data_IF_947132330234
#
_entry.id   IF_947132330234
#
_cell.length_a   1.000
_cell.length_b   1.000
_cell.length_c   1.000
_cell.angle_alpha   90.00
_cell.angle_beta   90.00
_cell.angle_gamma   90.00
#
_symmetry.space_group_name_H-M   'P 1'
#
loop_
_entity.id
_entity.type
_entity.pdbx_description
1 polymer ?
#
# COMPACT_ATOMS: atom_id res chain seq x y z
N UNK A 1 -2.92 1.10 18.02
CA UNK A 1 -1.91 1.37 16.54
C UNK A 1 -2.80 0.91 15.51
N UNK A 2 -2.95 1.99 14.28
CA UNK A 2 -3.74 1.42 13.08
C UNK A 2 -3.05 0.58 12.02
N UNK A 3 -2.95 -0.58 11.93
CA UNK A 3 -3.03 -1.86 10.77
C UNK A 3 -3.80 -0.84 9.64
N UNK A 4 -3.48 -0.20 8.64
CA UNK A 4 -4.00 0.15 7.87
C UNK A 4 -3.19 -0.89 6.46
N UNK A 5 -3.66 -1.71 6.30
CA UNK A 5 -2.77 -2.96 4.40
C UNK A 5 -3.40 -2.01 3.98
N UNK A 6 -3.02 -1.16 3.27
CA UNK A 6 -2.77 -0.76 1.56
C UNK A 6 -2.64 -1.44 0.44
N UNK A 7 -2.99 -2.23 0.06
CA UNK A 7 -2.89 -2.48 -1.38
C UNK A 7 -3.01 -1.84 -2.42
N UNK A 8 -1.90 -0.82 -2.66
CA UNK A 8 -2.07 -0.23 -3.86
C UNK A 8 -1.63 -1.09 -5.14
N UNK A 9 -2.21 -1.45 -5.38
CA UNK A 9 -2.03 -2.99 -7.09
C UNK A 9 -1.65 -2.15 -8.34
N UNK A 10 -0.64 -1.59 -9.27
CA UNK A 10 -0.60 -0.95 -10.02
C UNK A 10 -0.83 -1.92 -11.23
N UNK A 11 -2.00 -2.46 -11.53
CA UNK A 11 -2.17 -3.46 -12.37
C UNK A 11 -3.61 -3.96 -12.54
N UNK A 12 -4.27 -4.16 -13.85
CA UNK A 12 -5.31 -4.29 -14.50
C UNK A 12 -6.36 -5.51 -13.67
N UNK A 13 -5.82 -6.99 -13.27
CA UNK A 13 -6.17 -8.17 -13.61
C UNK A 13 -6.01 -8.89 -12.29
N UNK A 14 -6.56 -8.81 -10.99
CA UNK A 14 -6.89 -9.97 -10.22
C UNK A 14 -8.81 -9.79 -9.44
N UNK A 15 -9.36 -10.20 -9.72
CA UNK A 15 -10.93 -10.35 -8.95
C UNK A 15 -10.57 -10.88 -7.29
N UNK A 16 -11.37 -11.02 -6.67
CA UNK A 16 -11.60 -11.51 -5.68
C UNK A 16 -10.53 -11.60 -4.31
N UNK A 17 -11.02 -10.25 -3.74
CA UNK A 17 -10.99 -10.22 -2.49
C UNK A 17 -11.70 -9.72 -1.65
N UNK A 18 -12.64 -9.77 -1.07
CA UNK A 18 -13.41 -9.12 0.17
C UNK A 18 -12.75 -8.97 1.58
N UNK A 19 -11.61 -7.67 1.40
CA UNK A 19 -10.62 -7.79 2.78
C UNK A 19 -11.29 -7.51 3.79
N UNK A 20 -11.81 -8.19 5.05
CA UNK A 20 -12.46 -7.79 6.03
C UNK A 20 -11.46 -7.17 7.01
N UNK A 21 -11.31 -6.12 7.18
CA UNK A 21 -10.56 -5.55 8.00
C UNK A 21 -11.65 -4.83 9.51
N UNK A 22 -11.02 -5.95 10.30
CA UNK A 22 -11.49 -5.04 11.80
C UNK A 22 -10.41 -4.02 12.51
N UNK A 23 -10.44 -2.84 13.07
CA UNK A 23 -9.92 -1.77 13.11
C UNK A 23 -9.08 -2.02 14.77
N UNK A 24 -10.38 -2.64 15.73
CA UNK A 24 -10.04 -3.53 17.11
C UNK A 24 -11.13 -4.07 17.55
N UNK A 25 -10.74 -4.87 18.82
CA UNK A 25 -11.38 -5.86 19.43
C UNK A 25 -12.97 -5.01 19.70
N UNK A 26 -13.90 -5.02 18.67
CA UNK A 26 -15.12 -4.10 19.32
C UNK A 26 -15.53 -3.27 18.07
N UNK A 27 -14.97 -3.18 17.33
CA UNK A 27 -15.33 -2.52 16.09
C UNK A 27 -15.73 -3.30 14.96
N UNK A 28 -17.30 -2.58 14.06
CA UNK A 28 -17.32 -3.55 12.99
C UNK A 28 -16.84 -3.27 11.83
N UNK A 29 -16.68 -5.17 11.26
CA UNK A 29 -15.82 -5.19 10.26
C UNK A 29 -16.43 -4.20 8.66
N UNK A 30 -15.18 -3.84 8.34
CA UNK A 30 -15.24 -3.52 6.88
C UNK A 30 -14.49 -4.08 5.43
N UNK A 31 -15.34 -4.02 4.54
CA UNK A 31 -15.15 -4.74 3.82
C UNK A 31 -15.07 -4.09 2.40
N UNK A 32 -14.00 -4.14 1.33
CA UNK A 32 -13.86 -3.79 0.34
C UNK A 32 -14.34 -4.82 -0.93
N UNK A 33 -15.08 -3.64 -1.79
CA UNK A 33 -15.86 -4.31 -2.75
C UNK A 33 -15.82 -3.87 -4.07
N UNK A 34 -15.89 -4.15 -5.40
CA UNK A 34 -15.88 -3.46 -7.12
C UNK A 34 -17.03 -2.72 -6.22
N UNK A 35 -17.05 -1.42 -6.85
CA UNK A 35 -17.62 -0.05 -6.77
C UNK A 35 -19.47 -0.13 -7.39
N UNK A 36 -19.46 -0.51 -8.13
CA UNK A 36 -21.09 -1.09 -8.34
C UNK A 36 -21.45 -1.97 -7.33
N UNK A 37 -20.74 -2.79 -6.67
CA UNK A 37 -21.52 -3.77 -5.71
C UNK A 37 -21.07 -3.30 -4.54
N UNK A 38 -20.33 -2.05 -4.30
CA UNK A 38 -20.79 -1.93 -3.14
C UNK A 38 -21.96 -0.39 -2.78
N UNK A 39 -21.66 0.26 -4.04
CA UNK A 39 -23.07 1.35 -4.08
C UNK A 39 -23.92 0.47 -4.42
N UNK A 40 -24.45 -0.33 -4.61
CA UNK A 40 -25.80 -1.47 -4.68
C UNK A 40 -26.00 -1.95 -2.87
N UNK A 41 -25.16 -2.70 -2.59
CA UNK A 41 -25.19 -3.00 -0.72
C UNK A 41 -25.31 -1.73 -0.06
N UNK A 42 -24.79 -0.47 -0.30
CA UNK A 42 -24.97 0.58 0.69
C UNK A 42 -27.07 1.01 0.05
N UNK A 43 -27.16 0.87 -0.98
CA UNK A 43 -28.34 1.35 -1.46
C UNK A 43 -29.55 0.54 -0.80
N UNK A 44 -29.20 -0.84 -1.27
CA UNK A 44 -30.02 -1.82 -0.26
C UNK A 44 -29.78 -1.82 1.64
N UNK A 45 -28.87 -1.03 2.17
CA UNK A 45 -28.87 -0.87 3.62
C UNK A 45 -29.00 -2.11 4.50
N UNK A 46 -30.05 -3.07 4.40
CA UNK A 46 -29.83 -3.92 5.22
C UNK A 46 -29.92 -5.10 4.66
N UNK A 47 -29.52 -6.59 4.93
CA UNK A 47 -29.04 -7.59 4.64
C UNK A 47 -29.50 -8.73 5.09
N UNK A 48 -30.09 -9.66 4.80
CA UNK A 48 -30.47 -11.14 5.63
C UNK A 48 -29.45 -11.71 5.26
N UNK A 49 -28.86 -12.26 6.20
CA UNK A 49 -27.61 -13.66 5.40
C UNK A 49 -27.92 -14.65 6.27
N UNK A 50 -27.76 -15.64 5.49
CA UNK A 50 -28.41 -17.33 5.76
C UNK A 50 -27.03 -17.86 6.31
N UNK A 51 -26.84 -17.82 7.24
CA UNK A 51 -26.08 -19.00 8.25
C UNK A 51 -25.92 -20.47 8.07
N UNK A 52 -26.86 -20.76 7.36
CA UNK A 52 -27.25 -22.11 7.57
C UNK A 52 -28.18 -22.93 8.41
N UNK A 53 -28.71 -23.66 7.51
CA UNK A 53 -30.30 -24.19 8.36
C UNK A 53 -31.26 -23.21 8.78
N UNK A 54 -31.86 -23.00 10.03
CA UNK A 54 -33.05 -22.28 10.45
C UNK A 54 -32.71 -20.79 11.11
N UNK A 55 -31.17 -20.73 10.74
CA UNK A 55 -30.56 -19.24 11.25
C UNK A 55 -30.02 -18.16 10.14
N UNK A 56 -30.64 -17.31 10.26
CA UNK A 56 -30.66 -15.95 9.48
C UNK A 56 -29.59 -14.62 10.46
N UNK A 57 -29.33 -13.71 10.11
CA UNK A 57 -28.87 -12.53 10.52
C UNK A 57 -29.40 -11.73 9.73
N UNK A 58 -29.56 -10.29 10.59
CA UNK A 58 -29.44 -9.05 9.85
C UNK A 58 -28.48 -8.27 9.76
N UNK A 59 -27.89 -7.52 9.08
CA UNK A 59 -26.58 -7.33 9.07
C UNK A 59 -27.10 -5.45 8.40
N UNK A 60 -26.25 -4.58 8.98
CA UNK A 60 -26.76 -3.29 8.32
C UNK A 60 -25.20 -2.66 7.18
N UNK A 61 -25.22 -2.49 6.10
CA UNK A 61 -24.15 -1.80 5.42
C UNK A 61 -24.28 -0.36 5.93
N UNK A 62 -23.32 0.14 6.02
CA UNK A 62 -23.06 1.86 6.00
C UNK A 62 -21.75 1.92 5.37
N UNK A 63 -21.84 3.45 4.93
CA UNK A 63 -20.55 3.98 4.27
C UNK A 63 -19.73 4.27 4.96
N UNK A 64 -18.43 3.73 4.24
CA UNK A 64 -17.10 4.22 5.25
C UNK A 64 -16.49 5.64 5.00
N UNK A 65 -16.37 6.27 5.79
CA UNK A 65 -15.85 7.80 5.42
C UNK A 65 -13.84 7.91 5.88
N UNK A 66 -13.01 8.52 4.77
CA UNK A 66 -11.89 8.58 5.69
C UNK A 66 -11.97 10.17 5.24
N UNK A 67 -11.03 10.28 6.41
CA UNK A 67 -10.15 11.55 6.28
C UNK A 67 -8.43 11.05 5.37
N UNK A 68 -8.70 12.03 4.08
CA UNK A 68 -7.68 12.34 3.03
C UNK A 68 -6.38 13.24 3.25
N UNK A 69 -5.47 12.61 2.92
CA UNK A 69 -4.46 13.72 2.64
C UNK A 69 -4.72 15.04 1.81
N UNK A 70 -4.66 16.15 1.87
CA UNK A 70 -4.52 16.95 0.63
C UNK A 70 -3.54 17.77 0.31
N UNK A 71 -2.46 17.46 1.30
CA UNK A 71 -0.77 17.71 1.54
C UNK A 71 0.03 17.19 1.96
N UNK A 72 1.05 16.61 1.81
CA UNK A 72 1.58 15.78 2.88
C UNK A 72 3.39 16.66 2.17
N UNK A 73 3.62 17.45 3.32
CA UNK A 73 5.05 18.14 2.71
C UNK A 73 5.87 16.98 3.80
N UNK A 74 6.91 16.49 2.90
CA UNK A 74 8.10 15.48 3.71
C UNK A 74 9.60 16.11 2.79
N UNK A 75 10.29 15.71 3.81
CA UNK A 75 11.53 16.63 4.11
C UNK A 75 12.53 15.93 3.09
N UNK A 76 12.92 16.16 2.05
CA UNK A 76 13.80 15.24 1.49
C UNK A 76 15.06 15.36 1.80
N UNK A 77 15.73 14.10 2.12
CA UNK A 77 17.43 14.23 2.48
C UNK A 77 18.42 14.74 1.64
N UNK A 78 19.29 15.88 2.29
CA UNK A 78 20.07 16.50 1.70
C UNK A 78 21.42 15.38 1.61
N UNK A 79 21.59 14.64 2.53
CA UNK A 79 22.89 13.38 2.68
C UNK A 79 22.34 12.08 1.92
N UNK A 80 20.94 11.42 1.52
CA UNK A 80 20.99 10.20 1.71
C UNK A 80 19.97 9.93 0.40
N UNK A 81 20.11 9.25 -0.21
CA UNK A 81 19.17 8.49 -1.79
C UNK A 81 18.86 7.01 -1.80
N UNK A 82 17.92 6.88 -2.25
CA UNK A 82 17.37 5.76 -2.08
C UNK A 82 17.60 5.13 -3.97
N UNK A 83 18.13 3.63 -3.87
CA UNK A 83 18.71 3.07 -5.02
C UNK A 83 17.82 1.89 -5.43
N UNK A 84 17.18 1.97 -6.37
CA UNK A 84 16.30 0.68 -7.02
C UNK A 84 16.48 0.11 -8.08
N UNK A 85 15.93 -0.73 -8.77
CA UNK A 85 16.37 -1.16 -9.73
C UNK A 85 17.88 -2.10 -9.82
N UNK A 86 17.79 -3.08 -8.20
CA UNK A 86 19.31 -3.40 -8.29
C UNK A 86 19.55 -4.74 -8.87
N UNK A 87 20.74 -5.07 -9.30
CA UNK A 87 21.31 -6.36 -10.28
C UNK A 87 21.36 -7.82 -9.30
N UNK A 88 20.72 -8.82 -9.69
CA UNK A 88 20.89 -10.01 -9.15
C UNK A 88 22.47 -10.28 -8.34
N UNK A 89 22.56 -10.00 -7.38
CA UNK A 89 23.77 -10.50 -7.01
C UNK A 89 23.82 -10.51 -5.38
N UNK A 90 24.94 -11.06 -4.85
CA UNK A 90 25.18 -10.95 -3.59
C UNK A 90 25.43 -9.71 -2.53
N UNK A 91 25.11 -9.73 -1.47
CA UNK A 91 24.43 -8.21 -0.89
C UNK A 91 25.55 -7.64 -0.58
N UNK A 92 26.95 -7.91 0.11
CA UNK A 92 27.74 -7.14 -0.02
C UNK A 92 28.73 -6.63 -1.13
N UNK A 93 28.67 -7.20 -2.19
CA UNK A 93 29.30 -6.92 -3.72
C UNK A 93 28.57 -5.70 -3.95
N UNK A 94 27.18 -6.12 -4.20
CA UNK A 94 26.33 -5.11 -4.37
C UNK A 94 26.48 -3.88 -3.63
N UNK A 95 26.93 -3.54 -2.39
CA UNK A 95 26.69 -2.64 -1.11
C UNK A 95 28.44 -2.05 -1.36
N UNK A 96 29.67 -2.43 -1.92
CA UNK A 96 30.62 -2.27 -2.08
C UNK A 96 30.53 -1.51 -3.93
N UNK A 97 30.04 -2.16 -4.70
CA UNK A 97 29.98 -1.24 -6.31
C UNK A 97 29.13 -0.26 -6.08
N UNK A 98 27.95 -0.06 -5.08
CA UNK A 98 27.15 1.10 -5.24
C UNK A 98 28.03 2.04 -4.52
N UNK A 99 28.48 1.81 -3.61
CA UNK A 99 29.78 2.97 -2.81
C UNK A 99 30.41 3.34 -3.49
N UNK A 100 31.11 2.46 -4.94
CA UNK A 100 32.71 3.04 -5.52
C UNK A 100 31.88 3.60 -6.46
N UNK A 101 30.76 3.55 -7.04
CA UNK A 101 30.23 4.41 -7.89
C UNK A 101 29.92 5.37 -7.41
N UNK A 102 28.99 5.78 -6.49
CA UNK A 102 28.45 7.18 -6.12
C UNK A 102 29.61 7.96 -5.39
N UNK A 103 30.78 7.29 -4.49
CA UNK A 103 31.82 7.80 -4.28
C UNK A 103 32.79 8.63 -5.26
N UNK A 104 32.62 8.10 -6.69
CA UNK A 104 33.11 9.55 -8.06
C UNK A 104 32.47 10.60 -8.09
N UNK A 105 33.02 11.74 -7.86
CA UNK A 105 32.62 12.81 -8.61
C UNK A 105 31.97 13.25 -9.85
N UNK A 106 32.38 12.18 -10.70
CA UNK A 106 32.12 12.38 -12.66
C UNK A 106 30.67 11.63 -12.16
N UNK A 107 30.15 11.17 -11.03
CA UNK A 107 28.81 10.57 -11.03
C UNK A 107 27.64 11.74 -10.02
N UNK A 108 28.27 13.00 -10.12
CA UNK A 108 27.55 13.75 -9.30
C UNK A 108 27.66 13.12 -7.77
N UNK A 109 28.47 12.49 -6.88
CA UNK A 109 28.39 11.68 -5.89
C UNK A 109 29.58 12.26 -5.17
N UNK A 110 30.36 11.80 -4.13
CA UNK A 110 30.94 12.20 -2.98
C UNK A 110 31.09 10.96 -1.80
N UNK A 111 31.55 11.58 -1.17
CA UNK A 111 32.31 10.71 0.10
C UNK A 111 30.91 10.06 0.70
N UNK A 112 31.06 8.69 1.16
CA UNK A 112 30.07 7.72 1.20
C UNK A 112 30.42 7.48 2.80
N UNK A 113 29.56 7.71 3.70
CA UNK A 113 29.28 7.61 5.24
C UNK A 113 28.69 6.00 5.20
N UNK A 114 27.53 5.47 4.83
CA UNK A 114 26.93 4.39 4.90
C UNK A 114 26.13 3.82 3.76
N UNK A 115 26.04 2.72 3.59
CA UNK A 115 25.12 1.85 2.41
C UNK A 115 24.45 0.93 3.02
N UNK A 116 23.16 1.05 3.15
CA UNK A 116 21.77 -0.41 3.80
C UNK A 116 21.27 -0.99 2.79
N UNK A 117 21.24 -2.35 2.93
CA UNK A 117 20.30 -2.45 1.99
C UNK A 117 19.18 -3.24 2.94
N UNK A 118 17.53 -2.73 2.25
CA UNK A 118 16.54 -2.98 2.96
C UNK A 118 15.79 -3.62 2.38
N UNK A 119 15.73 -5.29 2.69
CA UNK A 119 14.98 -6.49 2.45
C UNK A 119 14.15 -6.78 2.31
N UNK A 120 12.94 -5.57 2.71
CA UNK A 120 11.57 -5.37 2.61
C UNK A 120 10.95 -4.49 1.22
N UNK A 121 12.10 -3.68 0.86
CA UNK A 121 11.60 -3.15 -0.25
C UNK A 121 12.86 -3.68 -1.59
N UNK A 122 13.92 -4.31 -1.97
CA UNK A 122 14.82 -4.92 -2.58
C UNK A 122 15.69 -3.43 -2.74
N UNK A 123 15.25 -2.19 -1.94
CA UNK A 123 16.38 -1.21 -2.31
C UNK A 123 17.77 -0.92 -1.27
N UNK A 124 18.23 -0.30 -1.92
CA UNK A 124 19.65 0.28 -1.01
C UNK A 124 19.59 1.61 -0.76
N UNK A 125 19.60 2.25 0.65
CA UNK A 125 19.54 3.79 0.88
C UNK A 125 21.25 3.79 1.49
N UNK A 126 21.73 4.49 0.72
CA UNK A 126 22.99 5.08 0.46
C UNK A 126 23.14 6.72 1.16
N UNK A 127 24.32 7.19 2.10
CA UNK A 127 23.75 8.13 2.94
C UNK A 127 25.58 8.67 2.62
N UNK A 128 25.57 10.14 2.08
CA UNK A 128 26.90 10.85 1.50
C UNK A 128 27.17 11.56 3.07
N UNK A 129 28.59 11.68 3.15
CA UNK A 129 29.42 12.46 4.38
C UNK A 129 28.87 13.89 4.69
N UNK A 130 28.55 14.29 2.97
CA UNK A 130 28.52 15.37 3.12
C UNK A 130 26.58 16.10 2.67
N UNK A 131 26.45 17.62 3.08
CA UNK A 131 25.01 17.86 2.55
C UNK A 131 25.30 18.10 1.15
N UNK A 132 24.22 18.05 0.48
CA UNK A 132 23.89 18.44 -0.95
C UNK A 132 24.42 17.15 -1.67
N UNK A 133 25.34 16.32 -1.29
CA UNK A 133 25.59 16.09 -2.68
C UNK A 133 24.28 14.35 -3.18
N UNK A 134 23.24 14.24 -2.10
CA UNK A 134 22.19 12.94 -2.54
C UNK A 134 21.51 14.56 -3.23
N UNK A 135 21.58 15.00 -3.65
CA UNK A 135 20.66 16.41 -4.26
C UNK A 135 21.27 16.60 -5.20
N UNK A 136 22.61 16.58 -5.97
CA UNK A 136 23.46 16.43 -6.80
C UNK A 136 23.09 14.89 -7.86
N UNK A 137 23.44 14.01 -6.93
CA UNK A 137 23.05 12.41 -7.65
C UNK A 137 21.50 12.49 -7.89
N UNK A 138 20.40 12.82 -7.83
CA UNK A 138 19.10 12.37 -8.04
C UNK A 138 18.78 13.40 -9.28
N UNK A 139 19.76 14.37 -9.40
CA UNK A 139 19.59 15.29 -10.70
C UNK A 139 19.86 14.12 -11.93
N UNK A 140 20.39 13.07 -11.81
CA UNK A 140 20.56 12.47 -12.79
C UNK A 140 20.04 10.54 -12.30
N UNK A 141 17.93 10.52 -12.57
CA UNK A 141 18.31 9.54 -12.29
C UNK A 141 18.39 8.25 -12.42
N UNK A 142 19.18 8.07 -13.71
CA UNK A 142 19.57 6.98 -13.94
C UNK A 142 21.29 6.75 -13.75
N UNK A 143 21.61 5.66 -13.23
CA UNK A 143 23.13 5.07 -12.90
C UNK A 143 23.53 3.57 -13.63
N UNK A 144 24.40 4.15 -14.74
CA UNK A 144 24.67 2.87 -15.28
C UNK A 144 26.27 2.16 -14.58
N UNK A 145 25.80 1.32 -13.61
CA UNK A 145 26.91 0.51 -12.84
C UNK A 145 27.72 -0.20 -13.88
N UNK A 146 28.89 -0.66 -13.93
CA UNK A 146 29.60 -1.05 -14.59
C UNK A 146 29.84 -2.39 -14.05
N UNK A 147 29.20 -3.61 -13.81
CA UNK A 147 29.52 -4.86 -13.60
C UNK A 147 30.20 -5.58 -14.35
N UNK A 148 31.16 -6.62 -13.97
CA UNK A 148 32.59 -7.07 -14.77
C UNK A 148 32.28 -7.44 -16.29
N UNK A 149 31.15 -7.84 -16.24
CA UNK A 149 30.86 -8.10 -18.02
C UNK A 149 29.20 -7.53 -18.76
N UNK A 150 29.23 -6.59 -17.33
CA UNK A 150 28.03 -6.27 -18.11
C UNK A 150 27.56 -4.76 -17.80
N UNK A 151 26.86 -3.54 -17.99
CA UNK A 151 26.45 -2.81 -17.58
C UNK A 151 24.98 -2.96 -17.12
N UNK A 152 24.74 -2.76 -15.59
CA UNK A 152 23.17 -2.76 -15.33
C UNK A 152 22.89 -0.87 -14.58
N UNK A 153 21.69 -0.49 -15.03
CA UNK A 153 21.54 0.79 -15.01
C UNK A 153 20.39 0.39 -13.29
N UNK A 154 21.13 1.52 -12.61
CA UNK A 154 20.03 1.68 -11.18
C UNK A 154 19.68 3.19 -11.63
N UNK A 155 18.28 3.04 -10.64
CA UNK A 155 17.34 3.95 -10.35
C UNK A 155 17.69 4.69 -9.21
N UNK A 156 18.28 6.01 -9.11
CA UNK A 156 18.05 6.54 -7.99
C UNK A 156 17.16 7.80 -7.58
N UNK A 157 16.61 7.77 -6.39
CA UNK A 157 15.94 8.81 -6.25
C UNK A 157 16.05 9.44 -4.77
N UNK A 158 15.13 10.53 -4.59
CA UNK A 158 15.38 11.00 -3.15
C UNK A 158 15.03 10.63 -2.21
N UNK A 159 16.02 9.88 -0.76
CA UNK A 159 15.26 9.56 0.25
C UNK A 159 14.16 10.60 0.84
N UNK A 160 13.30 9.80 1.61
CA UNK A 160 12.31 10.92 1.97
C UNK A 160 12.76 10.61 3.41
N UNK A 161 12.83 11.88 4.25
CA UNK A 161 13.13 11.40 5.86
C UNK A 161 11.21 10.71 6.49
N UNK A 162 11.22 10.04 7.38
CA UNK A 162 9.98 9.52 7.70
C UNK A 162 9.17 10.21 8.66
N UNK A 163 9.88 11.94 8.55
CA UNK A 163 8.84 13.15 9.31
C UNK A 163 8.12 13.45 8.46
N UNK A 164 6.81 13.21 8.59
CA UNK A 164 5.98 13.86 7.89
C UNK A 164 5.61 15.48 8.56
N UNK A 165 5.57 16.38 8.23
CA UNK A 165 5.14 17.78 8.56
C UNK A 165 3.80 18.40 7.44
N UNK A 166 3.91 19.36 8.12
CA UNK A 166 2.59 19.86 7.71
C UNK A 166 1.06 19.13 6.60
N UNK A 167 0.81 18.29 7.47
CA UNK A 167 -0.07 17.01 6.95
C UNK A 167 -1.56 17.47 6.73
N UNK A 168 -1.71 18.26 5.79
CA UNK A 168 -2.85 18.98 5.61
C UNK A 168 -3.95 17.88 5.11
N UNK A 169 -4.71 17.68 6.17
CA UNK A 169 -6.00 16.90 5.95
C UNK A 169 -7.04 17.51 5.39
N UNK A 170 -7.97 16.73 4.36
CA UNK A 170 -9.11 17.68 4.09
C UNK A 170 -10.35 17.73 4.78
N UNK A 171 -10.85 18.58 4.89
CA UNK A 171 -11.56 19.42 5.76
C UNK A 171 -13.11 18.02 5.77
N UNK A 172 -13.61 17.61 4.54
CA UNK A 172 -14.46 17.03 4.92
C UNK A 172 -14.28 15.43 4.77
N UNK A 173 -14.47 14.70 5.60
CA UNK A 173 -14.21 13.11 5.43
C UNK A 173 -15.06 12.61 3.71
N UNK A 174 -14.15 12.25 3.12
CA UNK A 174 -14.43 11.62 1.55
C UNK A 174 -14.97 10.04 1.93
N UNK A 175 -16.18 10.13 1.45
CA UNK A 175 -16.73 8.48 1.42
C UNK A 175 -16.02 7.50 0.42
N UNK A 176 -15.42 6.17 1.03
CA UNK A 176 -14.99 5.41 0.33
C UNK A 176 -15.64 4.29 -0.43
N UNK A 177 -15.00 4.68 -1.90
CA UNK A 177 -16.57 4.07 -3.33
C UNK A 177 -16.54 2.88 -3.14
N UNK A 178 -15.49 2.11 -2.36
CA UNK A 178 -15.44 0.55 -2.76
C UNK A 178 -15.44 0.20 -1.26
N UNK A 179 -16.09 0.76 0.22
CA UNK A 179 -15.60 0.33 1.37
C UNK A 179 -16.99 0.62 1.79
N UNK A 180 -17.73 -0.73 2.69
CA UNK A 180 -18.69 -1.12 2.89
C UNK A 180 -18.77 -1.51 4.54
N UNK A 181 -19.04 -0.79 5.73
CA UNK A 181 -19.22 -0.90 7.01
C UNK A 181 -20.23 -2.30 7.00
N UNK A 182 -19.65 -3.45 8.20
CA UNK A 182 -21.36 -4.28 8.22
C UNK A 182 -21.40 -4.06 9.76
N UNK A 183 -22.64 -3.61 10.34
CA UNK A 183 -23.23 -3.54 11.51
C UNK A 183 -23.73 -4.48 11.77
N UNK A 184 -24.36 -4.92 13.22
CA UNK A 184 -25.48 -5.91 13.68
C UNK A 184 -24.75 -7.31 13.58
N UNK A 185 -24.03 -7.31 13.77
CA UNK A 185 -23.32 -8.91 13.71
C UNK A 185 -22.96 -9.27 14.77
N UNK A 186 -24.26 -10.24 14.95
CA UNK A 186 -23.93 -10.78 16.49
C UNK A 186 -23.07 -11.92 16.34
N UNK A 187 -22.66 -12.12 17.99
CA UNK A 187 -21.23 -13.25 18.26
C UNK A 187 -22.04 -14.25 18.94
N UNK A 188 -22.41 -15.06 17.31
CA UNK A 188 -22.84 -16.39 17.56
C UNK A 188 -22.79 -17.49 17.06
N UNK A 189 -21.11 -17.52 16.84
CA UNK A 189 -20.25 -18.67 15.89
C UNK A 189 -18.73 -17.82 15.90
N UNK A 190 -17.94 -18.93 15.62
CA UNK A 190 -16.80 -18.83 15.11
C UNK A 190 -16.45 -17.74 14.57
N UNK A 191 -16.03 -16.97 14.54
CA UNK A 191 -15.53 -15.75 13.59
C UNK A 191 -15.05 -15.92 12.38
N UNK A 192 -14.14 -16.76 12.13
CA UNK A 192 -13.94 -16.73 10.71
C UNK A 192 -15.18 -17.77 9.69
N UNK A 193 -15.90 -18.42 10.49
CA UNK A 193 -16.65 -19.34 9.73
C UNK A 193 -17.80 -18.02 9.58
N UNK A 194 -18.42 -16.98 10.17
CA UNK A 194 -19.34 -16.10 9.82
C UNK A 194 -18.48 -14.93 9.13
N UNK A 195 -17.29 -14.90 9.03
CA UNK A 195 -16.69 -13.69 7.87
C UNK A 195 -17.25 -14.94 6.49
N UNK A 196 -16.47 -15.83 6.85
CA UNK A 196 -16.65 -16.42 5.29
C UNK A 196 -18.46 -16.45 4.86
N UNK A 197 -19.23 -16.96 5.32
CA UNK A 197 -20.37 -16.80 5.26
C UNK A 197 -20.79 -15.57 4.62
N UNK A 198 -20.56 -14.27 5.37
CA UNK A 198 -21.16 -13.18 5.30
C UNK A 198 -19.91 -12.64 3.47
N UNK A 199 -18.78 -12.96 3.48
CA UNK A 199 -18.11 -13.15 2.18
C UNK A 199 -19.09 -14.03 0.86
N UNK A 200 -19.69 -15.10 0.97
CA UNK A 200 -20.40 -15.76 0.36
C UNK A 200 -21.61 -15.24 -0.10
N UNK A 201 -22.13 -14.65 1.26
CA UNK A 201 -23.34 -13.89 1.02
C UNK A 201 -23.37 -12.58 -0.08
N UNK A 202 -22.23 -12.09 0.38
CA UNK A 202 -22.10 -10.33 -0.73
C UNK A 202 -21.28 -10.94 -2.01
N UNK A 203 -20.70 -12.08 -2.16
CA UNK A 203 -20.08 -12.28 -3.52
C UNK A 203 -21.74 -13.08 -3.91
N UNK A 204 -22.45 -13.85 -3.68
CA UNK A 204 -23.64 -14.51 -4.54
C UNK A 204 -24.49 -13.68 -4.58
N UNK A 205 -24.69 -12.29 -4.13
CA UNK A 205 -25.47 -11.42 -4.47
C UNK A 205 -25.08 -10.75 -5.66
N UNK A 206 -23.95 -10.76 -5.92
CA UNK A 206 -22.51 -9.75 -7.05
C UNK A 206 -22.91 -10.52 -8.41
N UNK A 207 -22.96 -11.76 -8.51
CA UNK A 207 -23.09 -12.75 -9.18
C UNK A 207 -24.65 -12.89 -10.00
N UNK A 208 -25.50 -12.42 -9.56
CA UNK A 208 -26.59 -12.18 -9.85
C UNK A 208 -27.06 -10.90 -11.03
N UNK A 209 -26.19 -9.64 -10.33
CA UNK A 209 -25.71 -8.37 -10.87
C UNK A 209 -25.23 -8.06 -11.98
N UNK A 210 -24.76 -9.11 -12.39
CA UNK A 210 -23.90 -9.55 -13.82
C UNK A 210 -24.78 -9.42 -15.06
N UNK A 211 -25.67 -10.04 -14.62
CA UNK A 211 -26.67 -11.03 -15.96
C UNK A 211 -28.06 -10.10 -16.34
N UNK A 212 -28.11 -8.42 -15.67
CA UNK A 212 -28.87 -7.98 -16.26
C UNK A 212 -28.51 -6.91 -16.86
N UNK A 213 -27.28 -7.23 -17.74
CA UNK A 213 -27.05 -6.30 -18.66
C UNK A 213 -27.27 -7.31 -20.19
N UNK A 214 -27.86 -7.20 -20.81
CA UNK A 214 -28.37 -7.57 -22.19
C UNK A 214 -29.78 -6.99 -22.60
#
# INVERSE_FOLDING_TARGET
>A
MQHFVYFGCSSPCWWEAALIIRKDAGDPPISLFHFPVARKILELKKHQVDLGGECSITVEARPVHLMLPKLIDSEVSSQRILVSNLPRMETDTLLDKLEIHFSKSKNGGGEVADCEYLSDSETVVLTFAENNIAKRVVQNEFHDLNLQKKKHTVRVTPFINGKISNLKVRSKMTQCPRAVMLTGIPDIMERETLQDLLEIHFQKNTNVFTDEAQ
#
